data_IF_618349916630
#
_entry.id   IF_618349916630
#
_cell.length_a   1.000
_cell.length_b   1.000
_cell.length_c   1.000
_cell.angle_alpha   90.00
_cell.angle_beta   90.00
_cell.angle_gamma   90.00
#
_symmetry.space_group_name_H-M   'P 1'
#
loop_
_entity.id
_entity.type
_entity.pdbx_description
1 polymer ?
#
# COMPACT_ATOMS: atom_id res chain seq x y z
N UNK A 1 25.91 -12.58 17.80
CA UNK A 1 25.73 -12.81 16.12
C UNK A 1 24.40 -12.47 15.91
N UNK A 2 22.90 -13.70 16.50
CA UNK A 2 22.32 -12.97 16.76
C UNK A 2 21.64 -11.67 16.49
N UNK A 3 22.22 -11.24 18.20
CA UNK A 3 21.77 -9.91 18.58
C UNK A 3 22.10 -8.63 17.81
N UNK A 4 23.08 -8.87 16.64
CA UNK A 4 23.70 -7.71 15.89
C UNK A 4 22.32 -8.06 14.80
N UNK A 5 22.14 -8.89 14.53
CA UNK A 5 20.82 -9.04 12.96
C UNK A 5 19.47 -8.37 13.90
N UNK A 6 19.36 -8.57 14.86
CA UNK A 6 17.96 -7.87 15.47
C UNK A 6 18.13 -6.28 15.65
N UNK A 7 19.28 -6.10 15.97
CA UNK A 7 19.45 -4.18 16.50
C UNK A 7 19.58 -3.90 14.35
N UNK A 8 20.40 -4.17 13.67
CA UNK A 8 19.78 -3.71 12.47
C UNK A 8 18.71 -3.90 12.02
N UNK A 9 18.06 -4.77 12.04
CA UNK A 9 16.39 -5.11 11.43
C UNK A 9 15.52 -3.95 12.94
N UNK A 10 15.93 -4.14 13.54
CA UNK A 10 15.20 -2.81 14.41
C UNK A 10 15.15 -1.19 14.05
N UNK A 11 16.46 -0.58 14.18
CA UNK A 11 16.96 0.26 12.75
C UNK A 11 16.01 0.47 11.63
N UNK A 12 16.14 -0.70 10.86
CA UNK A 12 15.55 -0.85 9.34
C UNK A 12 13.85 -0.72 9.65
N UNK A 13 13.62 -1.40 10.73
CA UNK A 13 11.78 -0.93 11.02
C UNK A 13 11.49 0.24 11.47
N UNK A 14 12.74 0.87 11.93
CA UNK A 14 12.69 2.79 12.64
C UNK A 14 12.56 3.32 11.67
N UNK A 15 13.29 3.36 10.33
CA UNK A 15 13.47 4.26 9.51
C UNK A 15 11.88 4.05 7.93
N UNK A 16 11.90 2.65 8.00
CA UNK A 16 10.50 2.17 7.44
C UNK A 16 9.68 3.00 8.15
N UNK A 17 9.03 2.61 9.44
CA UNK A 17 7.78 3.93 10.32
C UNK A 17 8.14 5.59 10.02
N UNK A 18 9.47 6.10 9.71
CA UNK A 18 9.88 7.15 9.83
C UNK A 18 9.15 8.14 8.41
N UNK A 19 9.60 7.01 7.32
CA UNK A 19 9.00 7.05 5.90
C UNK A 19 7.53 6.92 5.85
N UNK A 20 6.91 5.99 6.52
CA UNK A 20 5.41 5.69 6.38
C UNK A 20 5.03 7.23 7.22
N UNK A 21 4.94 7.70 8.42
CA UNK A 21 5.06 8.81 8.70
C UNK A 21 4.82 10.28 7.96
N UNK A 22 6.38 10.47 7.32
CA UNK A 22 6.51 11.36 6.40
C UNK A 22 5.67 11.11 5.08
N UNK A 23 5.21 9.97 4.82
CA UNK A 23 4.33 9.59 3.83
C UNK A 23 2.81 10.09 3.60
N UNK A 24 1.91 9.67 5.71
CA UNK A 24 1.21 9.99 5.89
C UNK A 24 0.90 12.01 6.03
N UNK A 25 1.90 12.46 6.04
CA UNK A 25 2.12 13.88 6.31
C UNK A 25 1.54 14.55 4.66
N UNK A 26 2.67 14.12 4.15
CA UNK A 26 2.08 14.35 2.74
C UNK A 26 0.50 13.79 1.90
N UNK A 27 0.55 12.73 2.12
CA UNK A 27 -1.05 12.13 1.55
C UNK A 27 -2.14 13.70 2.37
N UNK A 28 -2.46 13.54 3.72
CA UNK A 28 -3.20 14.92 4.49
C UNK A 28 -2.74 16.35 3.45
N UNK A 29 -1.52 16.35 3.50
CA UNK A 29 -1.13 17.27 2.63
C UNK A 29 -2.23 17.45 1.20
N UNK A 30 -1.91 17.12 0.31
CA UNK A 30 -2.40 16.48 -0.91
C UNK A 30 -4.13 16.57 -0.77
N UNK A 31 -4.03 15.84 0.35
CA UNK A 31 -5.82 16.20 0.38
C UNK A 31 -6.33 17.44 0.82
N UNK A 32 -5.65 18.06 1.48
CA UNK A 32 -6.18 19.47 1.81
C UNK A 32 -5.96 20.59 0.67
N UNK A 33 -4.79 20.54 -0.10
CA UNK A 33 -4.33 20.47 -1.86
C UNK A 33 -5.63 20.71 -2.57
N UNK A 34 -6.07 19.42 -2.67
CA UNK A 34 -7.24 18.95 -3.51
C UNK A 34 -8.62 19.63 -2.88
N UNK A 35 -9.16 19.75 -2.10
CA UNK A 35 -10.40 20.30 -1.39
C UNK A 35 -10.28 21.60 -1.48
N UNK A 36 -8.81 22.50 -1.55
CA UNK A 36 -8.87 23.97 -1.72
C UNK A 36 -8.97 24.43 -3.21
N UNK A 37 -7.74 23.50 -3.96
CA UNK A 37 -7.68 24.03 -5.25
C UNK A 37 -9.17 23.70 -6.56
N UNK A 38 -9.96 22.43 -5.48
CA UNK A 38 -10.99 21.74 -6.51
C UNK A 38 -12.27 22.21 -6.29
N UNK A 39 -12.39 23.13 -5.20
CA UNK A 39 -13.50 24.40 -5.38
C UNK A 39 -13.01 25.74 -6.06
N UNK A 40 -11.88 26.19 -6.23
CA UNK A 40 -11.45 27.01 -7.40
C UNK A 40 -11.46 26.74 -8.33
N UNK A 41 -11.31 25.76 -9.41
CA UNK A 41 -11.25 25.06 -10.23
C UNK A 41 -12.86 24.46 -10.88
N UNK A 42 -13.78 24.95 -9.83
CA UNK A 42 -14.97 24.28 -9.91
C UNK A 42 -15.01 22.79 -10.48
N UNK A 43 -13.70 21.48 -10.07
CA UNK A 43 -13.70 20.83 -10.26
C UNK A 43 -15.05 19.48 -10.00
N UNK A 44 -15.72 18.67 -10.79
CA UNK A 44 -16.30 17.50 -10.07
C UNK A 44 -16.38 17.56 -9.06
N UNK A 45 -17.43 17.55 -8.18
CA UNK A 45 -17.54 17.13 -6.80
C UNK A 45 -16.98 15.60 -6.72
N UNK A 46 -17.57 14.53 -7.49
CA UNK A 46 -17.34 13.27 -7.75
C UNK A 46 -16.11 12.86 -7.45
N UNK A 47 -15.20 13.46 -8.74
CA UNK A 47 -13.54 13.40 -8.33
C UNK A 47 -12.78 13.81 -7.72
N UNK A 48 -13.48 14.95 -7.03
CA UNK A 48 -12.73 15.32 -4.96
C UNK A 48 -12.52 14.11 -4.63
N UNK A 49 -13.96 13.66 -4.11
CA UNK A 49 -14.24 12.71 -3.20
C UNK A 49 -13.97 11.67 -3.36
N UNK A 50 -13.78 10.95 -4.61
CA UNK A 50 -13.37 9.53 -5.11
C UNK A 50 -11.20 9.85 -4.88
N UNK A 51 -11.16 10.70 -5.56
CA UNK A 51 -9.76 11.20 -4.40
C UNK A 51 -9.45 11.09 -3.44
N UNK A 52 -10.09 11.66 -2.93
CA UNK A 52 -9.90 11.67 -1.42
C UNK A 52 -10.22 10.42 -0.76
N UNK A 53 -10.89 9.85 -1.04
CA UNK A 53 -11.81 8.45 -0.93
C UNK A 53 -10.60 7.35 -0.87
N UNK A 54 -10.18 7.54 -2.09
CA UNK A 54 -8.51 6.25 -2.63
C UNK A 54 -7.64 7.04 -1.94
N UNK A 55 -7.06 8.09 -1.28
CA UNK A 55 -6.35 8.39 -0.35
C UNK A 55 -6.04 7.87 0.88
N UNK A 56 -7.07 8.06 1.15
CA UNK A 56 -7.43 8.08 3.14
C UNK A 56 -7.56 6.29 2.71
N UNK A 57 -7.96 5.60 2.07
CA UNK A 57 -7.83 3.97 2.25
C UNK A 57 -6.83 3.83 2.11
N UNK A 58 -5.68 4.26 1.32
CA UNK A 58 -4.43 4.08 0.91
C UNK A 58 -3.58 4.39 2.59
N UNK A 59 -4.09 5.12 3.08
CA UNK A 59 -3.49 5.75 4.12
C UNK A 59 -3.93 5.12 5.37
N UNK A 60 -5.25 4.34 5.69
CA UNK A 60 -5.25 3.70 6.64
C UNK A 60 -4.38 2.50 6.39
N UNK A 61 -4.64 2.03 5.10
CA UNK A 61 -3.51 0.45 5.26
C UNK A 61 -2.07 1.13 5.95
N UNK A 62 -1.48 2.03 5.07
CA UNK A 62 -0.18 2.57 5.84
C UNK A 62 -0.44 2.41 7.39
N UNK A 63 -1.24 3.23 8.07
CA UNK A 63 -1.50 3.92 9.72
C UNK A 63 -1.17 2.07 10.44
N UNK A 64 -1.92 1.16 9.87
CA UNK A 64 -2.41 -0.23 10.54
C UNK A 64 -1.10 -1.05 10.34
N UNK A 65 -0.29 -0.92 9.58
CA UNK A 65 1.22 -1.17 9.00
C UNK A 65 2.28 -0.60 10.32
N UNK A 66 2.03 0.70 10.66
CA UNK A 66 3.07 1.51 11.23
C UNK A 66 2.52 1.02 12.70
N UNK A 67 1.21 0.69 13.25
CA UNK A 67 0.79 0.08 14.55
C UNK A 67 1.37 -1.29 14.78
N UNK A 68 1.44 -2.26 13.80
CA UNK A 68 1.96 -3.15 13.73
C UNK A 68 3.36 -3.42 14.06
N UNK A 69 4.26 -2.50 12.89
CA UNK A 69 5.71 -2.13 13.29
C UNK A 69 6.09 -1.82 14.98
N UNK A 70 5.28 -0.68 15.42
CA UNK A 70 5.21 0.01 16.47
C UNK A 70 5.01 -1.39 17.41
N UNK A 71 3.87 -1.89 17.39
CA UNK A 71 4.12 -2.97 18.46
C UNK A 71 5.60 -3.65 18.72
N UNK A 72 5.73 -4.53 17.24
CA UNK A 72 6.46 -5.17 17.47
C UNK A 72 8.41 -4.45 17.84
N UNK A 73 8.35 -3.22 17.63
CA UNK A 73 9.95 -2.27 18.07
C UNK A 73 9.44 -2.49 20.02
N UNK A 74 8.30 -2.56 20.43
CA UNK A 74 8.41 -2.56 22.03
C UNK A 74 8.44 -3.76 22.32
N UNK A 75 8.20 -4.97 21.89
CA UNK A 75 8.06 -6.27 22.67
C UNK A 75 9.04 -6.94 21.67
N UNK A 76 9.85 -7.65 22.00
CA UNK A 76 11.58 -8.08 21.64
C UNK A 76 10.77 -9.36 20.53
N UNK A 77 9.65 -10.44 21.86
CA UNK A 77 9.37 -11.43 21.15
C UNK A 77 8.03 -10.98 19.73
N UNK A 78 7.71 -9.71 19.77
CA UNK A 78 6.79 -9.82 18.10
C UNK A 78 7.81 -9.63 17.12
N UNK A 79 9.47 -8.84 17.87
CA UNK A 79 10.36 -8.59 16.66
C UNK A 79 10.89 -9.89 16.44
N UNK A 80 11.34 -10.51 17.28
CA UNK A 80 11.96 -11.72 16.62
C UNK A 80 10.55 -12.69 16.08
N UNK A 81 9.65 -12.45 16.21
CA UNK A 81 8.12 -12.93 15.26
C UNK A 81 8.36 -12.51 13.73
N UNK A 82 8.58 -11.21 13.89
CA UNK A 82 8.22 -10.64 12.82
C UNK A 82 9.76 -10.72 11.76
N UNK A 83 10.69 -10.50 12.01
CA UNK A 83 12.04 -10.86 11.76
C UNK A 83 12.13 -12.09 11.01
N UNK A 84 11.46 -13.51 12.18
CA UNK A 84 11.34 -14.67 11.13
C UNK A 84 10.46 -14.72 9.70
N UNK A 85 9.33 -14.15 9.85
CA UNK A 85 8.08 -14.12 9.27
C UNK A 85 8.81 -13.46 7.51
N UNK A 86 9.23 -12.33 8.26
CA UNK A 86 10.17 -11.43 7.12
C UNK A 86 11.34 -11.95 6.06
N UNK A 87 11.87 -13.32 6.53
CA UNK A 87 12.54 -14.04 6.16
C UNK A 87 12.29 -15.40 5.58
N UNK A 88 10.75 -15.57 5.84
CA UNK A 88 10.44 -16.57 5.56
C UNK A 88 10.43 -17.25 4.12
N UNK A 89 11.24 -17.93 3.44
CA UNK A 89 11.51 -18.47 2.29
C UNK A 89 10.26 -19.36 1.23
N UNK A 90 9.71 -19.63 2.26
CA UNK A 90 8.18 -20.23 1.85
C UNK A 90 7.19 -18.53 1.20
N UNK A 91 7.28 -18.10 1.88
CA UNK A 91 6.54 -16.35 1.36
C UNK A 91 7.42 -15.67 0.35
N UNK A 92 8.54 -15.50 0.45
CA UNK A 92 9.08 -15.38 -1.07
C UNK A 92 8.73 -15.74 -2.07
N UNK A 93 9.26 -17.44 -2.02
CA UNK A 93 9.03 -17.97 -3.65
C UNK A 93 7.71 -18.34 -3.45
N UNK A 94 6.23 -17.82 -2.81
CA UNK A 94 5.30 -17.61 -3.54
C UNK A 94 5.12 -16.04 -4.11
N UNK A 95 5.51 -15.29 -3.45
CA UNK A 95 5.52 -13.66 -4.16
C UNK A 95 6.44 -14.01 -5.63
N UNK A 96 7.60 -14.62 -5.63
CA UNK A 96 7.99 -15.10 -7.03
C UNK A 96 7.07 -15.63 -7.89
N UNK A 97 6.63 -16.46 -7.88
CA UNK A 97 5.48 -17.38 -8.49
C UNK A 97 4.36 -16.60 -8.78
N UNK A 98 3.84 -15.80 -7.91
CA UNK A 98 2.66 -14.75 -8.35
C UNK A 98 3.33 -13.72 -9.17
N UNK A 99 4.44 -13.57 -9.49
CA UNK A 99 4.49 -11.75 -10.53
C UNK A 99 4.97 -11.02 -9.55
N UNK A 100 4.91 -11.58 -8.35
CA UNK A 100 5.01 -10.28 -6.82
C UNK A 100 5.38 -8.83 -7.15
N UNK A 101 6.76 -8.44 -7.32
CA UNK A 101 6.94 -6.71 -7.85
C UNK A 101 6.44 -6.41 -8.58
N UNK A 102 6.14 -6.96 -10.07
CA UNK A 102 5.84 -6.69 -11.82
C UNK A 102 3.89 -6.54 -11.11
N UNK A 103 3.24 -7.34 -10.81
CA UNK A 103 2.24 -7.25 -10.34
C UNK A 103 1.68 -5.83 -9.22
N UNK A 104 2.98 -5.96 -8.46
CA UNK A 104 2.35 -4.47 -7.48
C UNK A 104 2.63 -3.46 -8.70
N UNK A 105 3.84 -3.00 -9.04
CA UNK A 105 3.87 -2.25 -9.95
C UNK A 105 2.75 -2.09 -11.01
N UNK A 106 1.78 -2.94 -11.62
CA UNK A 106 0.74 -2.90 -12.33
C UNK A 106 -0.39 -2.31 -11.44
N UNK A 107 -0.72 -2.57 -10.39
CA UNK A 107 -1.83 -2.04 -9.67
C UNK A 107 -1.29 -0.60 -9.36
N UNK A 108 0.05 -0.04 -8.72
CA UNK A 108 0.17 1.10 -8.45
C UNK A 108 -0.25 2.09 -9.91
N UNK A 109 0.11 1.45 -11.20
CA UNK A 109 -0.17 2.58 -12.15
C UNK A 109 -1.11 2.37 -12.38
N UNK A 110 -1.88 1.62 -12.57
CA UNK A 110 -3.42 1.46 -12.60
C UNK A 110 -4.03 2.53 -11.11
N UNK A 111 -3.55 2.23 -9.91
CA UNK A 111 -4.21 3.22 -9.43
C UNK A 111 -3.89 4.26 -9.63
N UNK A 112 -2.77 4.68 -9.81
CA UNK A 112 -2.67 6.21 -10.60
C UNK A 112 -3.10 7.00 -11.53
N UNK A 113 -3.77 5.88 -13.00
CA UNK A 113 -4.24 6.37 -13.94
C UNK A 113 -5.73 6.23 -14.11
N UNK A 114 -6.15 5.57 -12.78
CA UNK A 114 -7.54 5.66 -12.66
C UNK A 114 -7.54 7.38 -11.84
N UNK A 115 -7.19 8.05 -11.03
CA UNK A 115 -6.72 9.21 -10.28
C UNK A 115 -7.27 9.95 -11.56
N UNK A 116 -6.04 9.65 -12.35
CA UNK A 116 -6.05 10.73 -13.60
C UNK A 116 -7.03 10.72 -14.20
N UNK A 117 -8.04 9.61 -14.66
CA UNK A 117 -9.16 9.28 -15.76
C UNK A 117 -10.07 9.53 -14.87
N UNK A 118 -10.59 9.98 -13.55
CA UNK A 118 -11.52 10.80 -13.50
C UNK A 118 -12.16 12.01 -13.63
N UNK A 119 -10.56 12.88 -13.71
CA UNK A 119 -10.59 14.13 -14.16
C UNK A 119 -11.21 14.09 -15.77
N UNK A 120 -10.98 13.40 -16.54
CA UNK A 120 -11.03 13.29 -17.83
C UNK A 120 -12.16 12.92 -18.81
N UNK A 121 -12.70 11.71 -18.12
CA UNK A 121 -13.48 10.56 -19.18
C UNK A 121 -14.04 9.12 -17.61
N UNK A 122 -15.48 9.63 -17.56
CA UNK A 122 -16.31 8.75 -16.58
C UNK A 122 -15.97 7.23 -16.99
N UNK A 123 -15.87 6.93 -18.76
CA UNK A 123 -16.00 5.42 -19.39
C UNK A 123 -14.89 5.15 -18.60
N UNK A 124 -13.68 5.74 -19.41
CA UNK A 124 -12.23 5.39 -19.25
C UNK A 124 -11.86 5.27 -17.49
N UNK A 125 -12.58 5.82 -16.78
CA UNK A 125 -12.67 5.86 -15.54
C UNK A 125 -12.70 4.13 -14.39
N UNK A 126 -14.39 3.90 -15.32
CA UNK A 126 -14.50 2.81 -14.58
C UNK A 126 -14.03 1.90 -15.56
N UNK A 127 -13.52 2.26 -16.28
CA UNK A 127 -13.10 0.69 -17.38
C UNK A 127 -11.61 0.34 -16.32
N UNK A 128 -11.13 1.46 -16.07
CA UNK A 128 -9.65 1.63 -15.51
C UNK A 128 -9.70 1.68 -14.17
N UNK A 129 -10.47 1.65 -13.24
CA UNK A 129 -11.54 1.25 -12.23
C UNK A 129 -11.84 -0.73 -11.81
N UNK A 130 -12.62 -0.92 -12.93
CA UNK A 130 -13.06 -2.33 -12.86
C UNK A 130 -11.84 -3.37 -13.06
N UNK A 131 -10.56 -2.73 -14.25
CA UNK A 131 -9.30 -3.55 -14.01
C UNK A 131 -8.50 -3.49 -13.47
N UNK A 132 -8.72 -2.27 -12.65
CA UNK A 132 -7.45 -2.61 -11.17
C UNK A 132 -8.09 -3.26 -10.03
N UNK A 133 -9.43 -3.55 -10.04
CA UNK A 133 -10.33 -4.15 -9.07
C UNK A 133 -9.48 -6.08 -9.93
N UNK A 134 -10.16 -5.92 -10.89
CA UNK A 134 -9.90 -7.48 -11.32
C UNK A 134 -8.57 -7.63 -10.93
N UNK A 135 -7.76 -7.20 -11.27
CA UNK A 135 -5.64 -7.21 -10.95
C UNK A 135 -5.81 -7.88 -9.37
N UNK A 136 -6.48 -6.96 -8.58
CA UNK A 136 -6.25 -7.28 -7.06
C UNK A 136 -6.73 -8.50 -6.93
N UNK A 137 -7.78 -8.63 -7.31
CA UNK A 137 -8.73 -10.09 -7.08
C UNK A 137 -7.76 -10.84 -7.61
N UNK A 138 -7.18 -11.38 -8.75
CA UNK A 138 -6.52 -12.14 -9.56
C UNK A 138 -5.41 -12.41 -8.76
N UNK A 139 -4.55 -11.38 -8.37
CA UNK A 139 -3.58 -11.64 -7.07
C UNK A 139 -3.87 -12.16 -5.86
N UNK A 140 -5.12 -11.45 -5.08
CA UNK A 140 -5.23 -12.31 -4.06
C UNK A 140 -5.24 -13.97 -4.29
N UNK A 141 -6.56 -14.32 -5.73
CA UNK A 141 -6.60 -15.82 -5.87
C UNK A 141 -5.39 -16.41 -5.91
N UNK A 142 -4.55 -15.78 -6.92
CA UNK A 142 -3.22 -16.72 -7.16
C UNK A 142 -2.19 -16.73 -5.63
N UNK A 143 -2.40 -15.71 -4.74
CA UNK A 143 -1.56 -15.65 -3.77
C UNK A 143 -2.25 -16.48 -2.23
N UNK A 144 -3.38 -16.86 -2.80
CA UNK A 144 -4.00 -18.36 -1.87
C UNK A 144 -4.36 -19.51 -2.26
N UNK A 145 -4.49 -19.81 -3.75
CA UNK A 145 -4.15 -21.00 -4.35
C UNK A 145 -2.42 -21.23 -4.06
N UNK A 146 -1.32 -20.76 -4.68
CA UNK A 146 -0.27 -21.12 -4.36
C UNK A 146 0.39 -21.34 -2.14
N UNK A 147 -0.51 -20.39 -1.70
CA UNK A 147 -0.56 -20.66 -0.23
C UNK A 147 -0.93 -22.27 0.56
N UNK A 148 -1.65 -22.72 -0.54
CA UNK A 148 -2.55 -23.87 -0.04
C UNK A 148 -1.76 -25.15 -0.78
N UNK A 149 -1.16 -24.89 -2.13
CA UNK A 149 -0.60 -25.68 -2.90
C UNK A 149 1.39 -25.93 -2.22
N UNK A 150 2.09 -24.72 -1.91
CA UNK A 150 3.10 -24.82 -1.10
C UNK A 150 2.64 -25.08 -0.02
#
# INVERSE_FOLDING_TARGET
MENTALTRFKSKLQKRNILATAYNFFVVLIILINRSLGKELALPDESIHFTIGFFVGIQLLVIIGMFKTQSALRDDAKLRALYIKEHDERTLSIEEKIGGPGINLIIAALGLATIIAIYLNQTVFFTLLSTLIFTVIVKAALKLYYRKTL
#
